data_IF_355544730323
#
_entry.id   IF_355544730323
#
_cell.length_a   1.000
_cell.length_b   1.000
_cell.length_c   1.000
_cell.angle_alpha   90.00
_cell.angle_beta   90.00
_cell.angle_gamma   90.00
#
_symmetry.space_group_name_H-M   'P 1'
#
loop_
_entity.id
_entity.type
_entity.pdbx_description
1 polymer ?
#
# COMPACT_ATOMS: atom_id res chain seq x y z
N UNK A 1 10.54 10.66 -2.25
CA UNK A 1 9.73 9.63 -3.23
C UNK A 1 9.23 9.03 -2.48
N UNK A 2 7.80 8.33 -2.74
CA UNK A 2 7.26 7.82 -2.73
C UNK A 2 7.71 6.14 -3.40
N UNK A 3 7.96 4.73 -2.66
CA UNK A 3 8.17 3.68 -2.89
C UNK A 3 6.89 2.77 -3.21
N UNK A 4 6.96 2.20 -3.97
CA UNK A 4 5.69 1.52 -5.05
C UNK A 4 5.24 0.20 -3.55
N UNK A 5 4.37 -0.40 -3.34
CA UNK A 5 3.88 -1.28 -2.24
C UNK A 5 2.26 -1.15 -2.50
N UNK A 6 2.12 -2.78 -2.33
CA UNK A 6 1.08 -3.95 -2.56
C UNK A 6 1.17 -4.60 -1.27
N UNK A 7 -0.17 -4.41 -0.58
CA UNK A 7 -0.38 -5.09 0.59
C UNK A 7 -2.22 -5.63 0.54
N UNK A 8 -1.98 -6.50 1.16
CA UNK A 8 -3.32 -7.49 1.97
C UNK A 8 -3.85 -7.74 2.99
N UNK A 9 -5.09 -7.20 3.28
CA UNK A 9 -5.87 -6.84 4.24
C UNK A 9 -5.98 -8.42 4.78
N UNK A 10 -5.58 -8.89 6.14
CA UNK A 10 -5.53 -10.57 6.44
C UNK A 10 -7.58 -10.69 6.21
N UNK A 11 -7.60 -11.54 5.46
CA UNK A 11 -9.07 -12.07 5.35
C UNK A 11 -9.78 -12.56 6.28
N UNK A 12 -9.55 -13.06 7.57
CA UNK A 12 -10.27 -13.52 8.62
C UNK A 12 -10.34 -12.09 9.43
N UNK A 13 -11.52 -11.61 9.79
CA UNK A 13 -12.13 -11.04 11.27
C UNK A 13 -10.85 -10.85 12.25
N UNK A 14 -10.59 -11.79 12.94
CA UNK A 14 -10.07 -11.76 13.89
C UNK A 14 -8.28 -10.51 13.85
N UNK A 15 -8.22 -10.26 12.56
CA UNK A 15 -7.25 -9.27 12.33
C UNK A 15 -7.72 -7.71 11.88
N UNK A 16 -8.86 -7.70 12.66
CA UNK A 16 -9.57 -6.43 12.52
C UNK A 16 -9.36 -5.83 14.06
N UNK A 17 -8.56 -5.01 14.44
CA UNK A 17 -8.23 -4.89 16.16
C UNK A 17 -9.07 -3.68 15.74
N UNK A 18 -9.30 -2.71 15.23
CA UNK A 18 -10.17 -2.04 15.09
C UNK A 18 -10.83 -1.17 14.01
N UNK A 19 -11.71 -1.05 14.18
CA UNK A 19 -12.97 -0.27 12.68
C UNK A 19 -12.79 1.09 12.27
N UNK A 20 -11.97 1.70 12.83
CA UNK A 20 -11.77 3.04 12.26
C UNK A 20 -11.18 4.01 13.55
N UNK A 21 -11.08 5.51 12.84
CA UNK A 21 -10.66 6.52 14.00
C UNK A 21 -8.96 6.38 14.65
N UNK A 22 -7.96 5.72 13.62
CA UNK A 22 -7.82 4.87 12.47
C UNK A 22 -7.53 3.56 12.60
N UNK A 23 -8.18 3.22 11.72
CA UNK A 23 -8.47 1.36 11.26
C UNK A 23 -7.32 0.43 11.59
N UNK A 24 -7.51 -0.23 12.44
CA UNK A 24 -6.45 -0.81 12.24
C UNK A 24 -6.64 -2.49 12.51
N UNK A 25 -5.63 -2.65 11.45
CA UNK A 25 -5.74 -4.25 10.57
C UNK A 25 -4.55 -4.60 10.37
N UNK A 26 -4.79 -5.74 10.34
CA UNK A 26 -3.56 -6.84 10.43
C UNK A 26 -3.33 -7.24 8.90
N UNK A 27 -2.16 -6.86 8.13
CA UNK A 27 -2.18 -7.24 6.58
C UNK A 27 -0.83 -7.72 6.15
N UNK A 28 -0.84 -8.43 5.10
CA UNK A 28 0.43 -8.80 4.41
C UNK A 28 1.21 -8.07 3.64
N UNK A 29 2.45 -7.82 3.66
CA UNK A 29 2.65 -7.03 2.30
C UNK A 29 3.20 -7.92 1.02
N UNK A 30 2.65 -7.76 0.18
CA UNK A 30 2.62 -8.77 -0.90
C UNK A 30 3.84 -8.64 -2.18
N UNK A 31 3.96 -7.06 -2.55
CA UNK A 31 4.92 -6.87 -3.23
C UNK A 31 5.66 -5.31 -2.45
N UNK A 32 6.68 -4.63 -3.18
CA UNK A 32 7.68 -3.63 -2.64
C UNK A 32 7.31 -3.50 -1.00
N UNK A 33 7.14 -2.08 -0.66
CA UNK A 33 7.68 -1.51 0.52
C UNK A 33 6.34 -0.41 1.11
N UNK A 34 6.32 -0.57 2.50
CA UNK A 34 4.71 0.49 2.98
C UNK A 34 5.81 1.45 4.13
N UNK A 35 5.06 2.29 4.21
CA UNK A 35 6.03 3.17 5.32
C UNK A 35 5.01 4.17 5.66
N UNK A 36 5.26 4.73 7.05
CA UNK A 36 3.75 5.77 7.55
C UNK A 36 3.97 6.91 6.60
N UNK A 37 2.87 7.57 6.21
CA UNK A 37 2.45 8.39 5.59
C UNK A 37 2.36 7.97 4.39
N UNK A 38 2.52 6.84 4.00
CA UNK A 38 1.79 6.29 2.39
C UNK A 38 0.25 6.30 2.38
N UNK A 39 -0.41 7.15 1.49
CA UNK A 39 -1.49 7.01 0.71
C UNK A 39 -1.76 5.53 -0.15
N UNK A 40 -2.83 4.85 0.15
CA UNK A 40 -3.85 3.73 0.08
C UNK A 40 -4.81 4.16 -1.17
N UNK A 41 -4.55 3.28 -2.09
CA UNK A 41 -6.05 2.97 -3.01
C UNK A 41 -6.49 1.87 -3.24
N UNK A 42 -7.50 1.78 -3.82
CA UNK A 42 -8.33 0.19 -4.28
C UNK A 42 -7.49 0.02 -5.44
N UNK A 43 -8.16 -1.69 -6.00
CA UNK A 43 -7.78 -1.92 -6.99
C UNK A 43 -8.79 -0.80 -8.52
N UNK A 44 -9.47 -0.52 -7.60
CA UNK A 44 -10.71 0.54 -9.07
C UNK A 44 -10.12 1.56 -8.52
N UNK A 45 -9.34 2.40 -7.99
CA UNK A 45 -8.34 3.55 -8.27
C UNK A 45 -8.89 4.28 -7.20
N UNK A 46 -9.97 3.96 -6.36
CA UNK A 46 -10.57 4.70 -5.32
C UNK A 46 -9.62 4.94 -4.08
N UNK A 47 -9.60 6.19 -3.66
CA UNK A 47 -8.33 6.60 -2.35
C UNK A 47 -9.42 6.05 -0.86
N UNK A 48 -8.35 5.14 -0.31
CA UNK A 48 -8.88 4.59 1.22
C UNK A 48 -8.15 5.56 2.28
N UNK A 49 -7.43 5.94 2.04
CA UNK A 49 -6.72 6.68 3.96
C UNK A 49 -5.10 6.29 3.35
N UNK A 50 -4.84 6.82 4.68
CA UNK A 50 -3.13 7.28 4.83
C UNK A 50 -2.31 6.15 5.94
N UNK A 51 -1.55 5.60 6.03
CA UNK A 51 -1.17 4.93 7.16
C UNK A 51 -0.34 5.31 7.81
N UNK A 52 -0.81 5.40 8.94
CA UNK A 52 -0.54 6.24 10.30
C UNK A 52 1.25 5.66 11.24
N UNK A 53 0.75 4.33 11.41
CA UNK A 53 1.53 3.60 11.73
C UNK A 53 1.54 2.12 11.57
N UNK A 54 3.03 1.78 11.29
CA UNK A 54 3.04 0.01 11.15
C UNK A 54 3.88 -0.71 12.87
N UNK A 55 2.88 -1.41 12.92
CA UNK A 55 3.85 -2.09 14.14
C UNK A 55 3.93 -3.96 13.53
N UNK A 56 4.83 -3.54 14.09
CA UNK A 56 5.19 -5.58 14.45
C UNK A 56 5.20 -6.06 15.42
N UNK A 57 4.77 -6.96 15.93
CA UNK A 57 4.75 -7.39 17.13
C UNK A 57 4.70 -6.23 18.29
N UNK A 58 5.68 -6.00 19.18
CA UNK A 58 5.78 -4.69 19.76
C UNK A 58 6.54 -3.35 19.67
N UNK A 59 6.83 -3.60 18.33
CA UNK A 59 7.54 -2.69 17.56
C UNK A 59 7.42 -1.62 16.59
N UNK A 60 7.04 0.02 17.16
CA UNK A 60 6.63 1.06 15.80
C UNK A 60 7.78 0.53 14.41
N UNK A 61 7.66 0.16 13.10
CA UNK A 61 8.37 -0.03 11.95
C UNK A 61 8.66 1.36 11.57
N UNK A 62 9.35 1.67 10.85
CA UNK A 62 9.32 2.86 9.89
C UNK A 62 9.30 2.69 8.37
N UNK A 63 9.16 0.74 7.81
CA UNK A 63 9.29 0.61 6.57
C UNK A 63 8.82 -0.81 7.01
N UNK A 64 8.04 -1.81 6.22
CA UNK A 64 7.87 -2.80 5.93
C UNK A 64 7.40 -3.20 4.42
N UNK A 65 8.39 -4.48 4.49
CA UNK A 65 8.51 -5.02 3.12
C UNK A 65 7.65 -6.31 2.75
N UNK A 66 8.17 -6.61 1.46
CA UNK A 66 7.51 -8.31 1.22
C UNK A 66 7.49 -9.33 2.04
N UNK A 67 6.72 -9.83 2.43
CA UNK A 67 6.80 -10.77 3.10
C UNK A 67 6.08 -10.58 4.19
N UNK A 68 6.19 -9.57 4.89
CA UNK A 68 6.55 -9.35 6.01
C UNK A 68 4.42 -9.21 6.75
N UNK A 69 4.01 -9.79 7.84
CA UNK A 69 2.98 -10.01 8.31
C UNK A 69 2.83 -8.58 9.73
N UNK A 70 2.30 -7.20 9.55
CA UNK A 70 2.23 -6.26 9.69
C UNK A 70 1.09 -6.21 10.46
N UNK A 71 0.82 -4.86 11.49
CA UNK A 71 -0.21 -4.43 12.11
C UNK A 71 -0.56 -3.18 11.47
N UNK A 72 -1.01 -2.42 11.13
CA UNK A 72 -1.09 -1.34 9.90
C UNK A 72 -2.56 -0.34 10.57
N UNK A 73 -2.43 0.80 10.76
CA UNK A 73 -3.15 1.66 11.51
C UNK A 73 -3.47 2.57 10.30
N UNK A 74 -4.73 2.88 9.44
CA UNK A 74 -5.01 3.66 8.11
C UNK A 74 -5.40 4.23 8.77
N UNK A 75 -5.62 5.68 8.58
CA UNK A 75 -6.89 7.19 8.87
C UNK A 75 -7.62 7.62 7.60
N UNK A 76 -8.45 7.58 7.64
CA UNK A 76 -9.58 8.07 7.09
C UNK A 76 -10.85 6.42 6.61
N UNK A 77 -10.44 5.24 6.55
CA UNK A 77 -11.66 4.56 6.20
C UNK A 77 -12.42 3.83 7.68
N UNK A 78 -12.75 3.37 7.10
CA UNK A 78 -13.77 2.34 8.04
C UNK A 78 -13.95 0.73 7.24
N UNK A 79 -13.24 -0.22 8.27
CA UNK A 79 -13.59 -1.70 8.10
C UNK A 79 -15.12 -2.57 8.12
N UNK A 80 -15.10 -2.53 6.64
CA UNK A 80 -16.80 -3.23 6.31
C UNK A 80 -17.40 -2.18 5.70
N UNK A 81 -17.00 -0.94 5.41
CA UNK A 81 -17.66 -0.26 4.98
C UNK A 81 -17.02 0.29 3.17
N UNK A 82 -15.84 1.18 3.75
CA UNK A 82 -15.03 1.45 2.92
C UNK A 82 -13.63 0.39 2.56
N UNK A 83 -12.84 -0.87 3.35
CA UNK A 83 -12.12 -1.37 3.27
C UNK A 83 -12.91 -3.04 4.05
N UNK A 84 -12.76 -4.49 3.43
CA UNK A 84 -12.89 -5.58 3.90
C UNK A 84 -11.67 -6.35 4.15
N UNK A 85 -12.31 -7.21 5.03
CA UNK A 85 -11.01 -8.59 4.60
C UNK A 85 -10.75 -8.91 3.70
N UNK A 86 -9.36 -9.35 2.77
CA UNK A 86 -9.07 -9.80 2.02
C UNK A 86 -8.55 -9.15 1.05
N UNK A 87 -8.87 -7.48 0.97
CA UNK A 87 -8.93 -6.72 -0.20
C UNK A 87 -7.57 -6.19 -0.21
N UNK A 88 -6.90 -6.28 -1.17
CA UNK A 88 -6.00 -6.12 -1.82
C UNK A 88 -6.13 -4.50 -1.78
N UNK A 89 -4.85 -3.42 -1.27
CA UNK A 89 -4.83 -2.11 -1.35
C UNK A 89 -3.15 -1.87 -2.12
N UNK A 90 -3.25 -0.75 -2.89
CA UNK A 90 -2.12 -0.26 -3.24
C UNK A 90 -1.63 1.10 -2.78
N UNK A 91 0.12 1.58 -3.09
CA UNK A 91 0.00 2.63 -2.49
C UNK A 91 -0.13 3.45 -3.73
N UNK A 92 -0.18 4.97 -3.09
CA UNK A 92 -0.84 5.46 -4.24
C UNK A 92 0.49 6.41 -5.15
N UNK A 93 1.10 6.33 -5.77
CA UNK A 93 2.31 6.40 -6.29
C UNK A 93 1.73 7.91 -7.34
N UNK A 94 2.96 9.19 -6.78
CA UNK A 94 2.35 10.23 -7.88
C UNK A 94 3.20 10.16 -9.54
N UNK A 95 2.81 10.89 -10.49
CA UNK A 95 3.51 10.61 -11.77
C UNK A 95 5.04 10.70 -11.02
N UNK A 96 5.19 11.99 -10.81
CA UNK A 96 6.80 12.26 -10.29
C UNK A 96 7.62 11.13 -9.39
N UNK A 97 7.20 10.82 -8.51
CA UNK A 97 7.25 9.65 -7.74
C UNK A 97 7.88 8.62 -8.89
N UNK A 98 7.25 7.98 -9.59
CA UNK A 98 7.19 7.01 -10.57
C UNK A 98 8.37 7.01 -11.66
N UNK A 99 8.16 8.64 -12.13
CA UNK A 99 8.84 8.83 -13.66
C UNK A 99 10.93 9.19 -12.46
N UNK A 100 11.03 9.73 -10.98
CA UNK A 100 11.76 9.38 -10.32
C UNK A 100 12.49 7.91 -10.31
N UNK A 101 11.68 7.27 -9.54
CA UNK A 101 12.01 5.93 -9.69
C UNK A 101 12.45 4.95 -10.51
N UNK A 102 11.95 5.25 -11.72
CA UNK A 102 12.35 4.55 -13.20
C UNK A 102 13.43 5.02 -13.90
N UNK A 103 13.61 6.66 -13.44
CA UNK A 103 14.71 7.15 -13.93
C UNK A 103 16.07 7.59 -13.26
N UNK A 104 15.97 7.75 -12.24
CA UNK A 104 16.76 8.21 -11.26
C UNK A 104 17.03 6.93 -10.45
N UNK A 105 16.17 6.20 -9.64
CA UNK A 105 16.31 5.52 -8.50
C UNK A 105 15.89 4.55 -8.76
N UNK A 106 16.51 3.54 -10.24
CA UNK A 106 16.78 2.40 -10.78
C UNK A 106 17.20 1.20 -10.06
N UNK A 107 18.23 1.32 -9.80
CA UNK A 107 19.00 0.68 -9.00
C UNK A 107 18.70 0.63 -7.17
N UNK A 108 17.72 1.16 -6.80
CA UNK A 108 17.14 1.14 -5.22
C UNK A 108 16.03 0.32 -5.59
N UNK A 109 15.42 0.03 -6.89
CA UNK A 109 14.34 -0.96 -6.86
C UNK A 109 14.73 -2.11 -6.54
N UNK A 110 14.21 -2.76 -5.66
CA UNK A 110 14.37 -4.61 -6.22
C UNK A 110 13.42 -4.95 -7.00
N UNK A 111 13.44 -5.94 -7.17
CA UNK A 111 12.55 -7.10 -7.99
C UNK A 111 10.80 -7.18 -7.59
N UNK A 112 10.65 -6.90 -6.03
CA UNK A 112 9.34 -7.08 -5.32
C UNK A 112 8.99 -5.60 -5.62
N UNK A 113 9.52 -4.35 -5.61
CA UNK A 113 9.14 -3.03 -5.82
C UNK A 113 8.86 -2.82 -7.54
N UNK A 114 9.60 -3.29 -8.24
CA UNK A 114 8.91 -3.63 -9.69
C UNK A 114 7.96 -4.23 -10.11
N UNK A 115 7.89 -5.11 -9.76
CA UNK A 115 6.18 -6.10 -9.51
C UNK A 115 5.06 -5.07 -8.93
N UNK A 116 5.74 -4.69 -8.24
CA UNK A 116 4.31 -3.77 -7.09
C UNK A 116 3.93 -2.11 -7.86
N UNK A 117 5.20 -1.70 -8.46
CA UNK A 117 5.25 -0.40 -10.13
C UNK A 117 4.73 -0.66 -10.70
N UNK A 118 4.74 -1.99 -11.22
CA UNK A 118 3.71 -2.53 -12.79
C UNK A 118 2.18 -3.09 -12.46
N UNK A 119 2.13 -3.29 -10.86
CA UNK A 119 0.55 -3.60 -10.67
C UNK A 119 0.18 -1.99 -10.42
N UNK A 120 0.69 -1.05 -8.99
CA UNK A 120 0.36 0.33 -9.40
C UNK A 120 -0.17 0.83 -10.88
N UNK A 121 0.71 0.77 -11.76
CA UNK A 121 1.13 1.22 -13.29
C UNK A 121 -0.52 0.58 -13.54
N UNK A 122 -0.87 -0.85 -13.44
CA UNK A 122 -2.24 -1.26 -14.54
C UNK A 122 -3.51 -0.92 -13.72
N UNK A 123 -3.41 -0.43 -12.53
CA UNK A 123 -4.19 0.18 -11.68
C UNK A 123 -4.59 1.51 -11.93
N UNK A 124 -3.96 2.38 -12.23
CA UNK A 124 -3.87 3.85 -12.61
C UNK A 124 -3.92 3.74 -13.88
N UNK A 125 -3.77 3.02 -14.63
CA UNK A 125 -3.45 3.06 -16.50
C UNK A 125 -5.00 3.34 -16.63
N UNK A 126 -6.09 2.80 -15.90
CA UNK A 126 -7.50 3.05 -16.18
C UNK A 126 -8.47 4.15 -15.79
N UNK A 127 -7.66 5.57 -15.29
CA UNK A 127 -8.34 6.64 -15.56
C UNK A 127 -6.47 7.56 -15.40
N UNK A 128 -5.35 7.35 -16.07
CA UNK A 128 -4.43 7.90 -16.84
C UNK A 128 -3.36 7.43 -17.75
N UNK A 129 -3.96 7.61 -18.49
CA UNK A 129 -2.93 6.61 -20.12
C UNK A 129 -1.34 6.83 -19.64
N UNK A 130 -0.69 7.98 -18.90
CA UNK A 130 0.58 8.30 -18.61
C UNK A 130 1.20 6.70 -18.23
N UNK A 131 0.26 5.92 -16.69
CA UNK A 131 0.47 4.37 -16.40
C UNK A 131 0.89 3.62 -17.28
N UNK A 132 0.21 3.37 -18.24
CA UNK A 132 -0.03 2.37 -19.31
C UNK A 132 1.47 2.39 -20.08
N UNK A 133 2.26 3.25 -20.61
CA UNK A 133 3.76 3.71 -20.84
C UNK A 133 4.91 3.58 -20.41
N UNK A 134 3.90 3.78 -18.95
CA UNK A 134 5.73 3.49 -17.86
C UNK A 134 5.76 1.94 -17.63
#
# INVERSE_FOLDING_TARGET
>A
TTFPGVIRLFPDERYVFRRSHPAIVGVEVLEGRIKPGYTLIKQNGQRVGVIKSIKSKDDFLQEAKKGEAVAVAIDGPIVGRHIHPGEILYVDLSRDDAIRLVRELRDMLDESDIKALKMIAKVKAREDPFWAAL
#
